data_IF_785694166484
#
_entry.id   IF_785694166484
#
_cell.length_a   1.000
_cell.length_b   1.000
_cell.length_c   1.000
_cell.angle_alpha   90.00
_cell.angle_beta   90.00
_cell.angle_gamma   90.00
#
_symmetry.space_group_name_H-M   'P 1'
#
loop_
_entity.id
_entity.type
_entity.pdbx_description
1 polymer ?
#
# COMPACT_ATOMS: atom_id res chain seq x y z
N UNK A 1 -8.84 -0.93 1.83
CA UNK A 1 -8.55 0.16 2.84
C UNK A 1 -6.91 0.64 2.44
N UNK A 2 -6.94 1.73 2.74
CA UNK A 2 -5.20 2.47 2.98
C UNK A 2 -4.63 2.89 1.55
N UNK A 3 -4.84 1.49 0.65
CA UNK A 3 -4.20 2.60 -0.81
C UNK A 3 -4.95 3.44 -1.63
N UNK A 4 -6.31 3.53 -1.11
CA UNK A 4 -6.79 4.45 -2.09
C UNK A 4 -7.91 3.48 -3.20
N UNK A 5 -7.32 2.60 -3.82
CA UNK A 5 -8.02 1.29 -4.04
C UNK A 5 -8.90 1.18 -4.02
N UNK A 6 -10.54 0.99 -4.68
CA UNK A 6 -11.49 0.41 -3.83
C UNK A 6 -11.39 -1.57 -4.03
N UNK A 7 -12.37 -1.85 -3.74
CA UNK A 7 -12.28 -3.65 -3.99
C UNK A 7 -13.04 -3.72 -4.99
N UNK A 8 -12.60 -4.50 -6.15
CA UNK A 8 -12.74 -4.89 -7.66
C UNK A 8 -13.60 -5.85 -7.12
N UNK A 9 -14.14 -6.72 -5.71
CA UNK A 9 -14.91 -7.42 -5.90
C UNK A 9 -16.15 -6.71 -4.91
N UNK A 10 -15.64 -5.50 -4.41
CA UNK A 10 -17.30 -4.71 -4.09
C UNK A 10 -18.21 -4.18 -5.44
N UNK A 11 -17.04 -3.82 -6.34
CA UNK A 11 -17.44 -2.63 -7.59
C UNK A 11 -18.14 -3.84 -8.84
N UNK A 12 -17.71 -5.48 -8.50
CA UNK A 12 -18.12 -5.84 -9.28
C UNK A 12 -19.83 -6.14 -8.72
N UNK A 13 -19.43 -6.33 -7.59
CA UNK A 13 -21.13 -7.04 -6.81
C UNK A 13 -21.91 -6.05 -6.89
N UNK A 14 -21.54 -4.63 -6.46
CA UNK A 14 -22.46 -3.24 -6.50
C UNK A 14 -22.92 -3.38 -8.24
N UNK A 15 -22.09 -3.71 -9.19
CA UNK A 15 -22.49 -3.39 -10.65
C UNK A 15 -23.73 -5.02 -10.72
N UNK A 16 -23.36 -5.78 -10.39
CA UNK A 16 -24.45 -6.83 -10.32
C UNK A 16 -26.03 -6.54 -9.36
N UNK A 17 -25.96 -5.96 -8.50
CA UNK A 17 -26.56 -5.73 -7.76
C UNK A 17 -27.52 -4.58 -8.25
N UNK A 18 -26.83 -3.84 -9.08
CA UNK A 18 -27.83 -2.21 -10.16
C UNK A 18 -28.25 -3.11 -11.28
N UNK A 19 -28.08 -4.51 -12.04
CA UNK A 19 -28.41 -5.12 -12.45
C UNK A 19 -29.96 -5.73 -11.97
N UNK A 20 -30.27 -6.56 -10.88
CA UNK A 20 -30.95 -6.88 -10.12
C UNK A 20 -32.11 -5.97 -9.86
N UNK A 21 -31.39 -4.40 -9.46
CA UNK A 21 -32.14 -3.52 -8.81
C UNK A 21 -33.17 -2.88 -10.50
N UNK A 22 -32.25 -2.44 -11.75
CA UNK A 22 -32.90 -2.73 -12.66
C UNK A 22 -34.07 -3.60 -13.48
N UNK A 23 -33.99 -4.77 -13.11
CA UNK A 23 -34.75 -5.71 -13.13
C UNK A 23 -36.15 -5.74 -12.45
N UNK A 24 -35.66 -5.47 -10.64
CA UNK A 24 -37.27 -5.53 -9.86
C UNK A 24 -38.03 -3.86 -10.18
N UNK A 25 -37.04 -3.55 -10.38
CA UNK A 25 -37.64 -1.88 -10.45
C UNK A 25 -38.19 -0.80 -11.65
N UNK A 26 -37.83 -1.74 -12.99
CA UNK A 26 -38.40 -1.22 -14.48
C UNK A 26 -38.93 -2.16 -15.13
N UNK A 27 -40.19 -2.76 -14.67
CA UNK A 27 -41.19 -3.75 -14.82
C UNK A 27 -41.19 -2.92 -16.66
N UNK A 28 -41.29 -3.67 -17.51
CA UNK A 28 -41.74 -3.70 -18.67
C UNK A 28 -40.67 -2.79 -19.72
N UNK A 29 -39.42 -2.57 -19.18
CA UNK A 29 -38.08 -2.39 -20.35
C UNK A 29 -37.86 -3.93 -20.49
N UNK A 30 -37.36 -3.29 -22.17
CA UNK A 30 -36.65 -4.55 -22.59
C UNK A 30 -35.48 -5.55 -22.43
N UNK A 31 -35.17 -4.99 -21.62
CA UNK A 31 -34.34 -5.56 -20.25
C UNK A 31 -34.62 -6.81 -19.35
N UNK A 32 -35.59 -6.66 -18.39
CA UNK A 32 -36.91 -7.00 -18.27
C UNK A 32 -37.12 -8.40 -19.06
N UNK A 33 -37.99 -7.89 -20.46
CA UNK A 33 -38.93 -8.63 -21.40
C UNK A 33 -37.48 -9.83 -21.68
N UNK A 34 -36.10 -9.38 -21.52
CA UNK A 34 -35.40 -10.09 -22.53
C UNK A 34 -34.81 -11.33 -21.02
N UNK A 35 -34.86 -11.05 -19.62
CA UNK A 35 -34.17 -11.74 -18.87
C UNK A 35 -35.75 -12.95 -18.29
N UNK A 36 -36.87 -12.54 -18.58
CA UNK A 36 -37.95 -13.47 -18.59
C UNK A 36 -38.35 -14.36 -19.65
N UNK A 37 -37.96 -14.21 -20.93
CA UNK A 37 -37.88 -15.12 -21.36
C UNK A 37 -37.17 -15.90 -21.99
N UNK A 38 -35.60 -15.77 -21.23
CA UNK A 38 -34.67 -16.37 -21.22
C UNK A 38 -34.69 -17.82 -19.81
N UNK A 39 -35.49 -16.79 -18.72
CA UNK A 39 -35.49 -17.41 -17.67
C UNK A 39 -36.59 -18.31 -17.16
N UNK A 40 -37.70 -17.66 -18.09
CA UNK A 40 -39.45 -18.52 -17.74
C UNK A 40 -40.30 -17.94 -17.00
N UNK A 41 -41.68 -18.09 -17.33
CA UNK A 41 -42.62 -17.77 -16.58
C UNK A 41 -42.51 -17.97 -14.84
N UNK A 42 -41.76 -18.58 -14.38
CA UNK A 42 -41.70 -18.67 -12.69
C UNK A 42 -41.07 -17.65 -11.94
N UNK A 43 -40.95 -16.39 -12.55
CA UNK A 43 -40.60 -14.80 -12.34
C UNK A 43 -41.66 -14.20 -11.93
N UNK A 44 -42.49 -14.30 -11.09
CA UNK A 44 -44.12 -13.89 -10.94
C UNK A 44 -43.47 -11.95 -10.24
N UNK A 45 -44.28 -11.46 -11.77
CA UNK A 45 -44.38 -9.61 -11.56
C UNK A 45 -45.31 -9.62 -10.73
N UNK A 46 -44.71 -9.24 -9.45
CA UNK A 46 -45.93 -8.50 -8.98
C UNK A 46 -47.02 -7.65 -9.34
N UNK A 47 -48.26 -7.65 -9.64
CA UNK A 47 -49.13 -6.51 -9.87
C UNK A 47 -49.79 -5.38 -8.70
N UNK A 48 -48.51 -4.41 -8.19
CA UNK A 48 -49.19 -3.30 -7.44
C UNK A 48 -48.03 -1.91 -7.32
N UNK A 49 -49.13 -1.13 -7.40
CA UNK A 49 -47.68 0.19 -7.32
C UNK A 49 -46.89 0.34 -5.70
N UNK A 50 -46.42 -0.96 -5.89
CA UNK A 50 -45.40 -1.11 -4.51
C UNK A 50 -43.96 -0.25 -5.36
N UNK A 51 -43.09 0.35 -4.70
CA UNK A 51 -41.90 0.64 -5.30
C UNK A 51 -40.58 0.10 -4.36
N UNK A 52 -39.66 -0.15 -4.86
CA UNK A 52 -38.42 -0.91 -4.30
C UNK A 52 -37.56 0.18 -4.08
N UNK A 53 -37.63 0.03 -2.64
CA UNK A 53 -36.73 1.36 -2.07
C UNK A 53 -35.27 0.79 -1.25
N UNK A 54 -34.03 1.57 -1.37
CA UNK A 54 -32.90 1.42 -1.14
C UNK A 54 -32.69 2.49 0.26
N UNK A 55 -32.72 1.69 0.92
CA UNK A 55 -32.30 2.01 2.34
C UNK A 55 -30.80 2.49 2.10
N UNK A 56 -29.92 2.75 1.23
CA UNK A 56 -28.64 3.05 1.51
C UNK A 56 -28.82 4.45 1.00
N UNK A 57 -29.34 5.34 0.58
CA UNK A 57 -29.99 6.37 0.17
C UNK A 57 -30.94 7.23 0.61
N UNK A 58 -30.89 8.34 0.73
CA UNK A 58 -32.24 9.12 1.30
C UNK A 58 -33.01 9.39 0.50
N UNK A 59 -32.84 9.27 -1.04
CA UNK A 59 -33.63 9.44 -1.73
C UNK A 59 -34.26 8.26 -2.40
N UNK A 60 -34.07 6.85 -1.62
CA UNK A 60 -34.69 5.30 -1.56
C UNK A 60 -33.63 5.30 -3.21
N UNK A 61 -33.17 5.58 -3.76
CA UNK A 61 -32.79 5.32 -5.32
C UNK A 61 -31.14 4.64 -5.30
N UNK A 62 -31.08 3.63 -6.19
CA UNK A 62 -30.12 2.73 -6.23
C UNK A 62 -29.18 3.23 -6.75
N UNK A 63 -27.62 3.42 -5.86
CA UNK A 63 -26.51 4.19 -6.66
C UNK A 63 -25.23 2.97 -6.31
N UNK A 64 -24.88 2.51 -7.71
CA UNK A 64 -23.98 1.88 -7.59
C UNK A 64 -22.15 2.26 -6.20
N UNK A 65 -22.12 3.87 -6.31
CA UNK A 65 -21.45 4.34 -5.39
C UNK A 65 -21.81 3.62 -3.77
N UNK A 66 -22.59 4.05 -3.46
CA UNK A 66 -23.22 3.99 -1.92
C UNK A 66 -23.64 2.42 -2.07
N UNK A 67 -24.21 1.53 -2.72
CA UNK A 67 -23.59 0.20 -2.28
C UNK A 67 -22.85 -0.51 -1.95
N UNK A 68 -21.43 0.12 -3.13
CA UNK A 68 -19.67 -0.41 -3.28
C UNK A 68 -19.28 0.10 -2.12
N UNK A 69 -19.79 1.69 -1.35
CA UNK A 69 -19.27 1.89 -0.10
C UNK A 69 -19.77 0.90 1.11
N UNK A 70 -20.82 0.86 0.96
CA UNK A 70 -21.49 -0.02 1.93
C UNK A 70 -20.35 -1.27 1.95
N UNK A 71 -20.30 -1.76 1.07
CA UNK A 71 -19.87 -3.60 0.78
C UNK A 71 -17.76 -3.47 1.22
N UNK A 72 -17.83 -2.00 0.74
CA UNK A 72 -16.30 -1.77 0.86
C UNK A 72 -16.01 -1.53 2.56
N UNK A 73 -17.00 -0.88 3.13
CA UNK A 73 -16.80 -1.05 4.54
C UNK A 73 -17.34 -2.33 5.13
N UNK A 74 -17.70 -3.16 5.24
CA UNK A 74 -18.04 -4.16 5.08
C UNK A 74 -16.90 -5.23 5.59
N UNK A 75 -16.18 -5.66 3.99
CA UNK A 75 -15.25 -6.52 3.63
C UNK A 75 -13.99 -6.13 3.41
N UNK A 76 -13.73 -4.26 3.66
CA UNK A 76 -12.28 -3.92 4.04
C UNK A 76 -11.91 -3.93 5.12
N UNK A 77 -11.11 -3.90 5.84
CA UNK A 77 -10.71 -3.83 7.50
C UNK A 77 -10.40 -2.66 7.36
N UNK A 78 -11.37 -2.06 8.16
CA UNK A 78 -11.35 -0.39 8.39
C UNK A 78 -9.61 -0.09 9.12
N UNK A 79 -8.75 0.05 8.76
CA UNK A 79 -7.33 0.29 8.96
C UNK A 79 -6.95 1.36 9.84
N UNK A 80 -7.30 1.78 11.17
CA UNK A 80 -7.08 2.88 11.61
C UNK A 80 -6.37 3.76 11.30
N UNK A 81 -5.07 3.26 10.97
CA UNK A 81 -3.96 4.06 10.69
C UNK A 81 -4.11 4.53 9.13
N UNK A 82 -4.19 5.99 8.49
CA UNK A 82 -4.38 6.03 7.17
C UNK A 82 -2.51 5.69 6.20
N UNK A 83 -2.75 5.40 4.89
CA UNK A 83 -1.50 5.25 4.48
C UNK A 83 -0.84 6.58 4.04
N UNK A 84 0.05 6.21 4.54
CA UNK A 84 1.43 7.91 5.03
C UNK A 84 2.26 7.62 3.28
N UNK A 85 1.90 8.39 2.41
CA UNK A 85 1.74 8.75 1.06
C UNK A 85 3.28 9.71 1.01
N UNK A 86 4.41 9.31 0.41
CA UNK A 86 5.43 10.65 -0.05
C UNK A 86 5.47 11.14 -1.06
N UNK A 87 4.76 12.11 -1.29
CA UNK A 87 4.82 12.66 -2.90
C UNK A 87 6.05 12.77 -3.86
N UNK A 88 7.19 12.90 -3.07
CA UNK A 88 8.51 12.76 -3.82
C UNK A 88 9.01 11.44 -4.12
N UNK A 89 8.26 10.54 -3.89
CA UNK A 89 9.12 9.32 -4.80
C UNK A 89 7.94 8.64 -5.75
N UNK A 90 8.48 7.79 -6.27
CA UNK A 90 7.42 7.12 -6.95
C UNK A 90 6.78 6.13 -6.38
N UNK A 91 5.45 5.84 -6.96
CA UNK A 91 4.41 4.85 -6.70
C UNK A 91 4.76 3.81 -6.03
N UNK A 92 5.53 2.75 -6.84
CA UNK A 92 6.30 1.55 -6.73
C UNK A 92 6.74 1.65 -5.28
N UNK A 93 7.81 2.65 -4.85
CA UNK A 93 8.14 2.79 -3.56
C UNK A 93 7.50 3.23 -2.40
N UNK A 94 6.40 3.86 -2.37
CA UNK A 94 5.09 4.31 -1.69
C UNK A 94 4.75 3.17 -1.06
N UNK A 95 4.26 2.61 -2.49
CA UNK A 95 3.36 0.77 -1.91
C UNK A 95 4.45 -0.58 -1.51
N UNK A 96 5.82 0.15 -2.13
CA UNK A 96 6.38 -1.35 -1.12
C UNK A 96 7.05 -0.44 0.77
N UNK A 97 6.93 0.76 0.75
CA UNK A 97 6.73 0.96 2.57
C UNK A 97 5.88 1.07 2.84
N UNK A 98 4.68 1.37 2.27
CA UNK A 98 3.03 0.40 2.68
C UNK A 98 3.48 -0.83 2.85
N UNK A 99 3.60 -1.60 2.33
CA UNK A 99 4.03 -3.07 2.75
C UNK A 99 4.63 -3.61 3.40
N UNK A 100 5.97 -2.45 3.73
CA UNK A 100 6.88 -2.87 4.72
C UNK A 100 6.30 -2.01 5.95
N UNK A 101 5.95 -1.00 6.19
CA UNK A 101 5.11 -0.83 7.80
C UNK A 101 4.05 -2.08 8.07
N UNK A 102 3.49 -2.95 6.76
CA UNK A 102 2.39 -3.86 7.56
C UNK A 102 3.07 -4.95 7.50
N UNK A 103 4.07 -5.29 7.69
CA UNK A 103 4.77 -6.79 7.64
C UNK A 103 4.40 -7.73 6.15
N UNK A 104 4.34 -6.90 5.18
CA UNK A 104 3.30 -7.88 4.58
C UNK A 104 5.03 -8.00 3.04
N UNK A 105 6.18 -7.84 3.47
CA UNK A 105 7.22 -8.25 2.70
C UNK A 105 7.80 -9.56 3.02
N UNK A 106 7.71 -10.25 1.99
CA UNK A 106 8.30 -11.71 2.11
C UNK A 106 9.79 -11.96 2.73
N UNK A 107 9.94 -11.70 4.14
CA UNK A 107 10.91 -11.90 5.24
C UNK A 107 10.86 -13.19 5.16
N UNK A 108 11.94 -13.60 6.11
CA UNK A 108 12.39 -15.52 6.70
C UNK A 108 11.54 -15.21 7.47
N UNK A 109 11.11 -14.35 8.34
CA UNK A 109 9.74 -14.45 9.55
C UNK A 109 8.50 -14.74 9.17
N UNK A 110 8.56 -13.57 8.24
CA UNK A 110 6.96 -13.68 7.52
C UNK A 110 6.75 -14.82 6.32
N UNK A 111 7.75 -15.45 6.22
CA UNK A 111 7.47 -16.69 4.87
C UNK A 111 7.46 -18.08 5.99
N UNK A 112 7.92 -18.20 7.11
CA UNK A 112 8.15 -19.42 8.20
C UNK A 112 6.25 -18.96 9.05
N UNK A 113 5.86 -18.13 9.20
CA UNK A 113 4.61 -17.60 9.72
C UNK A 113 3.14 -18.28 8.23
N UNK A 114 4.28 -18.27 7.04
CA UNK A 114 3.55 -18.79 6.38
C UNK A 114 3.56 -20.15 6.38
N UNK A 115 4.24 -20.84 6.57
CA UNK A 115 4.85 -22.51 6.58
C UNK A 115 5.40 -22.70 5.35
N UNK A 116 6.41 -21.24 4.93
CA UNK A 116 6.88 -21.96 3.80
C UNK A 116 8.36 -22.37 4.56
N UNK A 117 9.16 -23.75 4.36
CA UNK A 117 10.22 -24.23 4.93
C UNK A 117 11.36 -23.22 3.77
N UNK A 118 12.35 -22.74 5.27
CA UNK A 118 13.76 -21.21 4.60
C UNK A 118 14.57 -22.72 5.23
N UNK A 119 15.85 -22.89 3.91
CA UNK A 119 17.20 -22.82 4.46
C UNK A 119 18.05 -22.79 5.48
N UNK A 120 17.82 -20.89 5.77
CA UNK A 120 18.10 -20.89 6.72
C UNK A 120 17.07 -19.35 7.13
N UNK A 121 16.37 -19.02 8.33
CA UNK A 121 15.85 -18.08 8.89
C UNK A 121 16.63 -16.56 9.01
N UNK A 122 18.24 -16.77 9.09
CA UNK A 122 18.99 -15.64 9.23
C UNK A 122 18.65 -14.59 7.64
N UNK A 123 19.19 -13.54 8.32
CA UNK A 123 18.93 -11.81 7.53
C UNK A 123 20.16 -12.24 6.25
N UNK A 124 19.92 -12.53 5.17
CA UNK A 124 20.87 -12.57 3.61
C UNK A 124 22.24 -11.63 3.43
N UNK A 125 22.07 -10.74 4.25
CA UNK A 125 22.91 -9.04 4.52
C UNK A 125 23.80 -9.52 5.70
N UNK A 126 23.16 -9.93 7.03
CA UNK A 126 24.48 -10.08 7.92
C UNK A 126 25.07 -11.08 8.14
N UNK A 127 24.02 -12.13 8.02
CA UNK A 127 24.02 -13.79 8.27
C UNK A 127 24.24 -14.25 9.79
N UNK A 128 24.03 -12.85 10.66
CA UNK A 128 23.57 -12.96 11.95
C UNK A 128 22.44 -13.16 13.06
N UNK A 129 21.49 -12.48 12.59
CA UNK A 129 20.26 -12.44 13.25
C UNK A 129 19.04 -12.82 12.28
N UNK A 130 18.19 -13.43 12.98
CA UNK A 130 16.71 -13.03 12.31
C UNK A 130 16.39 -12.93 11.23
N UNK A 131 15.55 -12.60 10.09
CA UNK A 131 15.44 -12.05 8.95
C UNK A 131 14.04 -11.31 9.43
N UNK A 132 13.63 -10.03 9.98
CA UNK A 132 12.45 -9.46 10.58
C UNK A 132 12.45 -8.60 9.43
N UNK A 133 11.16 -7.59 9.27
CA UNK A 133 11.24 -6.29 8.55
C UNK A 133 12.21 -5.09 8.71
N UNK A 134 12.13 -5.48 10.50
CA UNK A 134 12.52 -3.92 11.28
C UNK A 134 14.31 -4.59 11.37
N UNK A 135 14.68 -5.66 11.46
CA UNK A 135 15.47 -6.42 11.00
C UNK A 135 16.20 -5.44 9.88
N UNK A 136 15.67 -5.95 8.81
CA UNK A 136 16.17 -5.90 7.49
C UNK A 136 16.49 -4.49 7.04
N UNK A 137 15.40 -3.63 7.68
CA UNK A 137 15.30 -2.13 7.43
C UNK A 137 16.11 -0.85 8.31
N UNK A 138 16.41 -1.29 9.43
CA UNK A 138 16.83 -0.73 10.59
C UNK A 138 17.81 -1.44 11.51
N UNK A 139 18.01 -2.39 11.68
CA UNK A 139 19.26 -2.97 12.70
C UNK A 139 19.88 -3.65 12.45
N UNK A 140 20.19 -4.02 11.11
CA UNK A 140 21.27 -4.47 10.40
C UNK A 140 22.05 -4.09 10.02
N UNK A 141 23.73 -4.52 10.05
CA UNK A 141 25.00 -3.58 10.25
C UNK A 141 24.76 -2.61 8.95
N UNK A 142 24.88 -3.17 7.31
CA UNK A 142 24.61 -2.55 6.25
C UNK A 142 23.16 -1.40 6.60
N UNK A 143 22.07 -1.72 7.30
CA UNK A 143 20.75 -0.46 6.98
C UNK A 143 21.64 0.84 8.27
N UNK A 144 21.99 0.21 9.60
CA UNK A 144 22.27 1.25 10.40
C UNK A 144 23.80 2.32 9.58
N UNK A 145 24.26 1.36 9.00
CA UNK A 145 25.52 2.16 8.05
C UNK A 145 25.24 2.99 7.44
N UNK A 146 23.79 2.80 6.66
CA UNK A 146 23.18 3.67 5.56
C UNK A 146 22.56 4.87 6.43
N UNK A 147 21.96 4.61 7.44
CA UNK A 147 21.36 5.19 8.11
C UNK A 147 21.69 6.40 8.37
N UNK A 148 23.31 6.33 9.31
CA UNK A 148 24.18 7.04 9.64
C UNK A 148 24.69 8.12 8.49
N UNK A 149 24.97 7.08 7.44
CA UNK A 149 25.35 8.24 6.24
C UNK A 149 24.58 9.23 5.61
N UNK A 150 23.14 9.17 5.69
CA UNK A 150 21.68 9.74 5.59
C UNK A 150 21.51 11.06 6.24
N UNK A 151 21.55 10.63 8.06
CA UNK A 151 21.66 11.51 8.98
C UNK A 151 22.97 12.57 8.89
N UNK A 152 24.23 11.96 8.62
CA UNK A 152 25.45 12.88 8.16
C UNK A 152 24.60 13.58 6.97
N UNK A 153 24.54 13.17 5.66
CA UNK A 153 24.16 13.83 4.91
C UNK A 153 23.29 15.20 4.91
N UNK A 154 22.13 15.07 5.93
CA UNK A 154 21.24 15.84 6.44
C UNK A 154 21.27 16.52 7.76
N UNK A 155 22.75 16.41 8.32
CA UNK A 155 22.91 16.99 9.31
C UNK A 155 22.57 17.35 10.52
N UNK A 156 21.97 15.69 10.55
CA UNK A 156 20.71 15.35 11.90
C UNK A 156 21.86 14.42 12.70
N UNK A 157 21.15 14.55 13.96
CA UNK A 157 21.89 13.38 14.73
C UNK A 157 21.67 11.96 15.07
N UNK A 158 22.51 11.29 15.25
CA UNK A 158 21.64 10.15 14.79
C UNK A 158 21.21 9.42 16.24
N UNK A 159 20.24 8.73 16.25
CA UNK A 159 19.40 8.27 17.49
C UNK A 159 19.07 6.65 17.78
N UNK A 160 19.70 5.93 17.24
CA UNK A 160 20.19 4.12 17.13
C UNK A 160 18.82 4.06 16.78
N UNK A 161 18.02 4.12 15.65
CA UNK A 161 16.70 3.97 15.43
C UNK A 161 16.66 2.34 14.73
N UNK A 162 15.68 1.53 15.61
CA UNK A 162 15.66 0.24 15.31
C UNK A 162 14.25 -0.78 14.93
N UNK A 163 13.39 0.51 14.68
CA UNK A 163 11.74 0.16 14.14
C UNK A 163 11.47 1.22 13.34
N UNK A 164 10.10 1.03 12.62
CA UNK A 164 9.26 1.79 12.38
C UNK A 164 8.83 3.03 13.16
N UNK A 165 8.41 2.81 14.36
CA UNK A 165 7.83 3.52 15.37
C UNK A 165 8.86 4.43 16.44
N UNK A 166 10.47 3.37 16.27
CA UNK A 166 11.04 4.32 16.58
C UNK A 166 11.91 5.70 15.62
N UNK A 167 11.64 5.44 14.28
CA UNK A 167 11.82 6.50 13.26
C UNK A 167 10.63 7.10 12.92
N UNK A 168 9.56 7.01 13.30
CA UNK A 168 8.61 7.84 13.30
C UNK A 168 8.46 9.16 14.21
N UNK A 169 8.59 8.20 15.38
CA UNK A 169 8.88 8.99 16.41
C UNK A 169 10.18 10.37 16.21
N UNK A 170 11.18 9.93 16.16
CA UNK A 170 12.31 10.49 15.60
C UNK A 170 12.51 11.55 14.39
N UNK A 171 11.51 11.44 13.80
CA UNK A 171 10.98 12.06 12.14
C UNK A 171 9.94 13.31 12.66
N UNK A 172 9.25 12.42 13.58
CA UNK A 172 8.53 13.75 14.70
C UNK A 172 9.10 14.86 15.71
N UNK A 173 9.95 14.22 15.93
CA UNK A 173 10.65 15.07 16.96
C UNK A 173 11.58 16.21 16.30
N UNK A 174 12.45 15.79 15.61
CA UNK A 174 13.37 16.62 14.71
C UNK A 174 12.84 17.98 14.45
N UNK A 175 13.39 19.15 14.34
CA UNK A 175 12.46 20.39 13.80
C UNK A 175 13.23 20.81 12.57
N UNK A 176 12.54 20.16 11.70
CA UNK A 176 12.87 20.98 10.19
C UNK A 176 11.07 21.36 9.56
N UNK A 177 11.12 22.07 8.57
CA UNK A 177 9.69 22.33 8.01
C UNK A 177 9.21 21.31 7.17
N UNK A 178 7.59 21.52 7.05
CA UNK A 178 6.99 20.07 6.43
C UNK A 178 7.81 19.45 5.71
N UNK A 179 8.00 20.80 4.58
CA UNK A 179 8.25 19.88 3.34
C UNK A 179 9.55 19.28 3.45
N UNK A 180 10.54 19.62 3.89
CA UNK A 180 11.86 19.19 3.99
C UNK A 180 11.43 17.62 5.14
N UNK A 181 10.76 17.73 5.93
CA UNK A 181 10.49 16.54 6.70
C UNK A 181 9.95 15.67 5.66
N UNK A 182 9.02 15.79 4.53
CA UNK A 182 8.52 15.29 3.61
C UNK A 182 9.33 14.56 2.76
N UNK A 183 10.45 15.65 2.24
CA UNK A 183 11.79 15.08 1.50
C UNK A 183 12.78 14.16 2.51
N UNK A 184 12.94 14.16 3.20
CA UNK A 184 13.77 13.80 4.34
C UNK A 184 12.79 11.49 4.30
N UNK A 185 11.83 11.91 4.79
CA UNK A 185 11.11 11.22 4.60
C UNK A 185 10.98 10.07 3.05
N UNK A 186 11.31 10.51 2.08
CA UNK A 186 11.18 10.33 1.01
C UNK A 186 12.79 9.62 0.66
N UNK A 187 13.90 10.44 1.38
CA UNK A 187 15.60 9.79 1.36
C UNK A 187 15.13 8.19 2.32
N UNK A 188 14.25 8.32 3.20
CA UNK A 188 14.65 7.17 4.02
C UNK A 188 13.69 5.43 3.38
N UNK A 189 12.17 6.26 2.61
CA UNK A 189 11.65 4.91 1.92
C UNK A 189 12.73 4.75 0.35
N UNK A 190 13.28 5.45 -0.10
CA UNK A 190 14.19 5.58 -1.08
C UNK A 190 15.32 4.46 -0.51
N UNK A 191 16.24 4.81 0.94
CA UNK A 191 16.95 3.96 1.59
C UNK A 191 16.77 2.46 1.32
N UNK A 192 15.00 2.55 2.15
CA UNK A 192 14.66 0.75 2.15
C UNK A 192 14.53 0.37 0.90
N UNK A 193 14.25 0.70 0.13
CA UNK A 193 14.27 0.41 -1.24
C UNK A 193 15.01 -0.07 -1.48
N UNK A 194 16.14 0.66 -1.81
CA UNK A 194 17.68 0.01 -2.29
C UNK A 194 17.67 -1.03 -1.07
N UNK A 195 18.41 -0.88 -0.19
CA UNK A 195 18.23 -2.23 1.10
C UNK A 195 17.22 -3.17 0.47
N UNK A 196 15.93 -3.18 0.31
CA UNK A 196 15.04 -4.58 0.14
C UNK A 196 16.23 -5.14 -1.66
N UNK A 197 16.10 -4.30 -2.20
CA UNK A 197 16.55 -4.47 -3.82
C UNK A 197 18.13 -5.64 -3.74
N UNK A 198 18.52 -5.05 -2.89
CA UNK A 198 20.30 -5.63 -2.85
C UNK A 198 19.82 -7.09 -1.74
N UNK A 199 19.02 -7.09 -1.06
CA UNK A 199 18.72 -8.21 -0.11
C UNK A 199 17.92 -9.35 -1.32
N UNK A 200 17.03 -9.06 -2.21
CA UNK A 200 16.79 -9.68 -2.86
C UNK A 200 17.77 -10.09 -4.12
N UNK A 201 19.19 -9.15 -4.47
CA UNK A 201 19.71 -9.87 -5.52
C UNK A 201 20.94 -10.86 -4.51
N UNK A 202 20.76 -10.46 -3.72
CA UNK A 202 21.63 -11.37 -2.55
C UNK A 202 21.34 -13.07 -2.64
N UNK A 203 20.05 -12.74 -2.65
CA UNK A 203 19.27 -14.11 -2.69
C UNK A 203 19.30 -14.59 -4.36
N UNK A 204 18.55 -14.18 -5.12
CA UNK A 204 18.25 -14.63 -6.27
C UNK A 204 19.57 -14.21 -7.67
N UNK A 205 20.56 -13.56 -7.08
CA UNK A 205 21.51 -13.39 -8.23
C UNK A 205 22.93 -13.70 -7.57
N UNK A 206 23.51 -14.54 -8.91
CA UNK A 206 24.60 -15.30 -8.36
C UNK A 206 26.13 -14.28 -7.75
N UNK A 207 25.88 -12.68 -8.22
CA UNK A 207 27.32 -12.02 -8.30
C UNK A 207 26.05 -10.63 -7.30
N UNK A 208 25.97 -10.66 -6.18
CA UNK A 208 25.12 -8.88 -5.55
C UNK A 208 26.51 -7.60 -5.90
N UNK A 209 25.74 -6.62 -6.71
CA UNK A 209 26.59 -5.21 -6.48
C UNK A 209 27.55 -5.23 -4.95
N UNK A 210 28.23 -4.57 -5.48
CA UNK A 210 29.44 -4.32 -3.85
C UNK A 210 28.77 -2.91 -2.99
N UNK A 211 28.54 -3.72 -1.63
CA UNK A 211 27.96 -2.85 -0.86
C UNK A 211 28.50 -1.38 -0.70
N UNK A 212 29.96 -1.49 -1.35
CA UNK A 212 29.90 0.53 -1.19
C UNK A 212 29.52 1.08 -1.81
N UNK A 213 28.77 0.86 -2.86
CA UNK A 213 28.27 2.04 -3.92
C UNK A 213 26.47 2.36 -3.50
N UNK A 214 25.66 1.87 -2.84
CA UNK A 214 24.40 1.27 -2.35
C UNK A 214 24.06 3.04 -1.88
N UNK A 215 24.57 3.56 -0.98
CA UNK A 215 24.68 4.85 -0.84
C UNK A 215 24.52 5.83 -1.66
N UNK A 216 25.58 5.58 -2.94
CA UNK A 216 25.55 6.95 -4.10
C UNK A 216 24.30 6.39 -5.26
N UNK A 217 24.05 5.22 -4.63
CA UNK A 217 22.92 5.40 -5.54
C UNK A 217 21.62 5.50 -5.06
N UNK A 218 21.50 5.40 -3.77
CA UNK A 218 20.19 6.27 -2.67
C UNK A 218 20.27 7.92 -2.95
N UNK A 219 21.86 8.00 -2.79
CA UNK A 219 21.50 9.97 -2.75
C UNK A 219 21.37 10.49 -4.35
N UNK A 220 21.70 9.42 -5.38
CA UNK A 220 21.24 10.06 -6.79
C UNK A 220 19.86 9.34 -7.26
N UNK A 221 18.95 8.52 -6.75
CA UNK A 221 18.44 8.15 -6.91
C UNK A 221 17.15 9.20 -6.23
N UNK A 222 17.41 9.85 -5.09
CA UNK A 222 16.57 10.52 -4.32
C UNK A 222 16.78 11.88 -4.42
N UNK A 223 17.87 12.34 -4.80
CA UNK A 223 17.91 13.41 -5.84
C UNK A 223 16.77 13.52 -7.05
N UNK A 224 17.15 12.63 -7.96
CA UNK A 224 16.71 12.73 -9.45
C UNK A 224 14.89 12.42 -8.81
N UNK A 225 14.64 11.78 -8.15
CA UNK A 225 13.09 11.62 -7.92
C UNK A 225 11.89 12.96 -6.86
N UNK A 226 13.36 13.33 -5.55
CA UNK A 226 12.38 14.47 -5.07
C UNK A 226 12.92 15.72 -6.56
N UNK A 227 13.82 15.98 -7.18
CA UNK A 227 14.09 17.39 -8.30
C UNK A 227 12.85 17.05 -9.25
N UNK A 228 12.41 15.78 -10.07
CA UNK A 228 11.33 15.33 -10.90
C UNK A 228 10.27 15.43 -10.52
N UNK A 229 9.59 15.28 -9.03
CA UNK A 229 8.64 15.53 -8.28
C UNK A 229 8.35 16.46 -8.00
N UNK A 230 9.22 17.67 -7.63
CA UNK A 230 9.06 19.23 -7.25
C UNK A 230 8.69 19.56 -8.37
N UNK A 231 7.66 20.26 -8.61
CA UNK A 231 6.76 20.93 -9.34
C UNK A 231 7.86 21.68 -9.99
N UNK A 232 8.30 22.47 -10.96
CA UNK A 232 8.70 23.72 -11.39
C UNK A 232 8.42 24.77 -10.76
N UNK A 233 8.33 25.27 -9.66
CA UNK A 233 8.41 26.26 -8.93
C UNK A 233 9.49 26.48 -8.22
N UNK A 234 10.55 26.90 -8.84
CA UNK A 234 11.73 27.75 -8.45
C UNK A 234 11.12 28.75 -9.72
N UNK A 235 10.92 29.59 -9.15
CA UNK A 235 10.99 31.21 -10.43
C UNK A 235 10.30 32.00 -8.92
#
# INVERSE_FOLDING_TARGET
GGLGVSSFHALNRALLLKWVWRFISQDGSFWFCVIQALYGPSIVSHPSHDRWFCDLTCDGEFWVKEVRNFLDNLFLPSHFESTRWVKYIPIKINVFAWRAHRDYLPTGANLNRRGIILDSSTCPLCQSYEEDINHVLFRCELAQIIIRRICRWWELDWQGLISFSDWHSWLSSIRLPSKVKNMLEGVFCVAWWSIWGLRNRTIFNEAPPRRSVIFDDIVSNSLIWCSSRCNRAFS
#
